data_IF_858464341912
#
_entry.id   IF_858464341912
#
_cell.length_a   1.000
_cell.length_b   1.000
_cell.length_c   1.000
_cell.angle_alpha   90.00
_cell.angle_beta   90.00
_cell.angle_gamma   90.00
#
_symmetry.space_group_name_H-M   'P 1'
#
loop_
_entity.id
_entity.type
_entity.pdbx_description
1 polymer ?
#
# COMPACT_ATOMS: atom_id res chain seq x y z
N UNK A 1 18.55 -4.47 43.04
CA UNK A 1 18.26 -4.54 42.43
C UNK A 1 17.98 -5.24 41.73
N UNK A 2 18.14 -5.28 41.93
CA UNK A 2 17.90 -5.19 41.27
C UNK A 2 17.55 -5.29 39.99
N UNK A 3 17.36 -5.44 40.53
CA UNK A 3 17.36 -5.09 39.81
C UNK A 3 16.79 -5.42 38.42
N UNK A 4 17.01 -5.26 38.51
CA UNK A 4 16.47 -5.38 38.05
C UNK A 4 16.10 -5.54 37.11
N UNK A 5 16.73 -5.69 36.86
CA UNK A 5 16.52 -5.73 36.02
C UNK A 5 15.42 -5.81 35.02
N UNK A 6 15.93 -5.83 35.48
CA UNK A 6 15.74 -6.09 34.54
C UNK A 6 15.15 -6.02 33.64
N UNK A 7 15.60 -6.00 33.72
CA UNK A 7 14.87 -5.77 32.59
C UNK A 7 14.73 -5.42 31.39
N UNK A 8 15.40 -6.16 31.50
CA UNK A 8 14.63 -5.75 30.86
C UNK A 8 14.39 -6.46 29.85
N UNK A 9 13.81 -6.11 30.06
CA UNK A 9 13.70 -7.01 29.01
C UNK A 9 13.45 -6.66 28.16
N UNK A 10 13.82 -6.60 28.41
CA UNK A 10 13.25 -6.21 27.43
C UNK A 10 13.37 -6.41 26.33
N UNK A 11 12.94 -6.05 26.70
CA UNK A 11 13.63 -6.64 26.07
C UNK A 11 13.13 -7.06 25.14
N UNK A 12 13.07 -6.94 25.25
CA UNK A 12 12.73 -7.60 24.30
C UNK A 12 12.08 -7.26 23.57
N UNK A 13 11.44 -7.08 23.69
CA UNK A 13 11.85 -7.17 22.97
C UNK A 13 11.53 -6.85 22.23
N UNK A 14 11.07 -6.38 22.54
CA UNK A 14 10.89 -6.07 21.43
C UNK A 14 11.01 -6.50 20.40
N UNK A 15 11.78 -6.88 20.48
CA UNK A 15 11.74 -6.84 19.63
C UNK A 15 10.97 -8.21 18.85
N UNK A 16 10.89 -8.18 19.39
CA UNK A 16 10.39 -8.47 18.57
C UNK A 16 9.52 -8.24 17.98
N UNK A 17 9.64 -7.50 17.84
CA UNK A 17 8.63 -7.15 17.21
C UNK A 17 9.20 -6.92 15.82
N UNK A 18 9.46 -6.98 15.80
CA UNK A 18 9.89 -6.77 15.26
C UNK A 18 10.44 -7.88 13.95
N UNK A 19 9.78 -8.89 14.21
CA UNK A 19 10.15 -9.98 13.51
C UNK A 19 8.72 -10.45 13.02
N UNK A 20 7.67 -9.75 13.76
CA UNK A 20 6.34 -10.24 12.88
C UNK A 20 6.45 -9.52 11.76
N UNK A 21 6.90 -8.55 11.56
CA UNK A 21 6.12 -7.83 10.11
C UNK A 21 6.28 -8.70 8.96
N UNK A 22 7.44 -9.59 9.14
CA UNK A 22 7.84 -10.57 7.76
C UNK A 22 6.66 -11.13 7.48
N UNK A 23 5.93 -11.87 8.23
CA UNK A 23 4.46 -12.57 8.13
C UNK A 23 3.54 -11.74 6.89
N UNK A 24 3.45 -10.49 7.75
CA UNK A 24 2.54 -9.87 6.85
C UNK A 24 2.20 -10.44 5.11
N UNK A 25 3.77 -10.13 4.91
CA UNK A 25 3.55 -10.77 3.69
C UNK A 25 2.87 -10.91 2.70
N UNK A 26 1.79 -12.21 3.26
CA UNK A 26 1.79 -12.64 2.44
C UNK A 26 -0.03 -12.25 2.41
N UNK A 27 -0.52 -11.55 2.52
CA UNK A 27 -1.66 -10.90 2.24
C UNK A 27 -2.41 -11.28 3.11
N UNK A 28 -2.72 -11.21 4.65
CA UNK A 28 -3.38 -11.45 5.47
C UNK A 28 -3.93 -10.13 5.86
N UNK A 29 -4.39 -9.92 6.66
CA UNK A 29 -5.27 -9.15 7.24
C UNK A 29 -4.68 -8.06 7.89
N UNK A 30 -4.25 -6.60 7.39
CA UNK A 30 -3.57 -5.61 7.77
C UNK A 30 -2.45 -5.49 7.22
N UNK A 31 -2.78 -6.62 5.88
CA UNK A 31 -1.11 -5.97 5.24
C UNK A 31 -1.55 -4.76 4.13
N UNK A 32 -0.11 -4.17 4.34
CA UNK A 32 0.41 -2.87 4.23
C UNK A 32 1.94 -3.10 3.09
N UNK A 33 2.03 -2.63 1.71
CA UNK A 33 2.43 -2.68 1.05
C UNK A 33 3.48 -1.17 0.28
N UNK A 34 4.21 -1.22 0.05
CA UNK A 34 4.68 -0.54 -0.47
C UNK A 34 4.88 -0.38 -1.91
N UNK A 35 4.56 0.59 -2.72
CA UNK A 35 4.41 1.15 -4.60
C UNK A 35 5.36 1.74 -4.65
N UNK A 36 6.14 1.26 -5.75
CA UNK A 36 7.31 2.30 -6.00
C UNK A 36 7.50 2.53 -7.54
N UNK A 37 8.28 3.31 -8.10
CA UNK A 37 8.28 3.76 -9.22
C UNK A 37 8.57 3.18 -10.33
N UNK A 38 7.94 3.29 -11.35
CA UNK A 38 8.73 1.98 -12.10
C UNK A 38 9.82 2.92 -13.11
N UNK A 39 9.54 4.28 -12.92
CA UNK A 39 10.74 4.85 -13.89
C UNK A 39 10.29 6.19 -14.80
N UNK A 40 9.14 5.76 -15.63
CA UNK A 40 8.43 7.10 -15.74
C UNK A 40 8.22 7.90 -14.86
N UNK A 41 7.90 7.75 -13.61
CA UNK A 41 7.40 8.83 -12.65
C UNK A 41 8.45 8.96 -11.57
N UNK A 42 9.85 9.56 -11.83
CA UNK A 42 10.64 9.22 -10.56
C UNK A 42 10.37 9.77 -9.44
N UNK A 43 10.70 9.67 -8.50
CA UNK A 43 10.46 10.03 -6.95
C UNK A 43 8.91 9.79 -6.82
N UNK A 44 8.40 9.27 -7.90
CA UNK A 44 6.69 8.76 -7.12
C UNK A 44 6.76 7.63 -6.65
N UNK A 45 6.40 7.62 -5.05
CA UNK A 45 5.94 6.32 -4.69
C UNK A 45 4.23 6.29 -3.73
N UNK A 46 4.17 5.37 -3.41
CA UNK A 46 2.49 4.82 -2.50
C UNK A 46 3.10 3.50 -1.88
N UNK A 47 1.59 3.15 -1.16
CA UNK A 47 1.33 2.28 -0.23
C UNK A 47 0.24 1.63 -0.81
N UNK A 48 -0.22 0.46 -0.61
CA UNK A 48 -1.62 -0.08 -0.44
C UNK A 48 -1.57 -1.21 0.69
N UNK A 49 -2.87 -1.25 1.38
CA UNK A 49 -2.99 -1.29 2.61
C UNK A 49 -4.36 -2.47 2.34
N UNK A 50 -4.53 -3.74 2.51
CA UNK A 50 -5.54 -4.14 2.79
C UNK A 50 -5.75 -5.15 3.72
N UNK A 51 -6.91 -4.85 4.24
CA UNK A 51 -7.88 -5.69 5.29
C UNK A 51 -9.15 -6.56 5.30
N UNK A 52 -9.08 -7.67 6.17
CA UNK A 52 -10.11 -8.53 5.71
C UNK A 52 -10.40 -8.74 6.87
N UNK A 53 -11.02 -8.25 8.02
CA UNK A 53 -11.72 -8.55 9.38
C UNK A 53 -12.80 -7.52 9.07
N UNK A 54 -13.97 -8.68 9.08
CA UNK A 54 -15.09 -8.48 8.92
C UNK A 54 -15.86 -8.04 7.55
N UNK A 55 -15.28 -7.17 7.15
CA UNK A 55 -15.46 -6.42 5.81
C UNK A 55 -13.68 -6.04 5.12
N UNK A 56 -13.72 -6.91 4.17
CA UNK A 56 -12.70 -6.78 3.16
C UNK A 56 -12.98 -4.66 2.99
N UNK A 57 -11.79 -4.43 3.06
CA UNK A 57 -11.23 -3.06 2.63
C UNK A 57 -9.85 -3.08 1.91
N UNK A 58 -9.99 -2.53 0.74
CA UNK A 58 -8.65 -2.09 -0.01
C UNK A 58 -8.17 -0.30 0.04
N UNK A 59 -7.02 -0.12 0.58
CA UNK A 59 -6.56 1.85 0.07
C UNK A 59 -5.19 1.57 -0.30
N UNK A 60 -5.59 2.47 -1.50
CA UNK A 60 -4.35 2.41 -2.22
C UNK A 60 -3.87 4.07 -2.64
N UNK A 61 -2.99 4.07 -2.48
CA UNK A 61 -2.20 6.10 -2.25
C UNK A 61 -1.10 5.60 -3.13
N UNK A 62 -0.98 6.86 -3.86
CA UNK A 62 0.10 7.69 -4.59
C UNK A 62 0.59 8.78 -4.16
N UNK A 63 2.00 9.21 -4.15
CA UNK A 63 2.10 10.59 -3.59
C UNK A 63 3.42 10.42 -4.29
N UNK A 64 4.01 12.55 -4.30
CA UNK A 64 5.39 12.88 -5.06
C UNK A 64 4.95 12.27 -6.75
N UNK A 65 3.77 12.88 -7.49
CA UNK A 65 3.46 13.05 -8.52
C UNK A 65 2.80 14.16 -8.59
N UNK A 66 4.00 15.31 -8.04
CA UNK A 66 3.15 16.89 -8.29
C UNK A 66 2.67 17.37 -9.71
N UNK A 67 3.49 16.56 -11.05
CA UNK A 67 3.43 17.13 -12.11
C UNK A 67 2.01 16.61 -12.85
N UNK A 68 1.02 15.98 -12.01
CA UNK A 68 0.20 15.52 -12.49
C UNK A 68 -1.29 15.68 -11.94
N UNK A 69 -0.90 16.89 -11.08
CA UNK A 69 -2.02 17.76 -10.05
C UNK A 69 -2.63 17.94 -10.89
N UNK A 70 -4.14 17.62 -10.59
CA UNK A 70 -5.35 17.96 -11.38
C UNK A 70 -5.60 16.85 -12.33
N UNK A 71 -5.13 16.15 -12.39
CA UNK A 71 -5.47 14.90 -13.43
C UNK A 71 -5.80 13.85 -12.75
N UNK A 72 -6.42 12.84 -13.23
CA UNK A 72 -6.81 11.43 -13.53
C UNK A 72 -5.86 10.56 -13.41
N UNK A 73 -5.69 10.04 -12.07
CA UNK A 73 -5.31 8.38 -12.50
C UNK A 73 -6.11 7.52 -11.93
N UNK A 74 -6.02 6.03 -12.69
CA UNK A 74 -6.59 5.18 -12.68
C UNK A 74 -5.77 4.13 -11.42
N UNK A 75 -6.44 3.18 -10.57
CA UNK A 75 -6.07 2.01 -9.70
C UNK A 75 -6.30 0.81 -10.16
N UNK A 76 -5.39 -0.34 -10.33
CA UNK A 76 -5.59 -1.42 -10.87
C UNK A 76 -5.25 -2.85 -10.04
N UNK A 77 -6.00 -4.01 -9.88
CA UNK A 77 -5.41 -4.93 -9.05
C UNK A 77 -5.06 -6.03 -9.96
N UNK A 78 -4.09 -6.10 -10.27
CA UNK A 78 -4.04 -7.01 -11.28
C UNK A 78 -4.21 -6.55 -12.78
N UNK A 79 -4.73 -6.82 -13.46
CA UNK A 79 -4.81 -6.18 -14.82
C UNK A 79 -6.49 -5.57 -14.94
N UNK A 80 -7.21 -5.64 -13.51
CA UNK A 80 -8.46 -4.85 -13.31
C UNK A 80 -8.24 -3.72 -12.65
N UNK A 81 -8.98 -2.33 -13.66
CA UNK A 81 -9.45 -1.50 -12.85
C UNK A 81 -10.29 -1.51 -11.62
N UNK A 82 -9.85 -0.89 -10.89
CA UNK A 82 -10.92 -0.58 -9.51
C UNK A 82 -11.59 0.40 -9.07
N UNK A 83 -10.41 1.71 -9.73
CA UNK A 83 -11.61 3.53 -9.79
C UNK A 83 -10.10 4.00 -10.19
N UNK A 84 -10.46 5.40 -10.09
CA UNK A 84 -9.60 6.35 -10.45
C UNK A 84 -9.92 7.71 -9.13
N UNK A 85 -9.16 8.28 -9.27
CA UNK A 85 -9.07 9.52 -8.65
C UNK A 85 -8.27 10.44 -8.80
N UNK A 86 -8.71 12.25 -8.92
CA UNK A 86 -7.56 13.14 -9.08
C UNK A 86 -6.37 13.68 -8.04
N UNK A 87 -5.60 13.45 -8.53
CA UNK A 87 -4.43 14.05 -7.64
C UNK A 87 -4.34 15.09 -7.31
N UNK A 88 -4.42 15.47 -6.17
CA UNK A 88 -4.10 17.03 -5.60
C UNK A 88 -3.32 17.84 -5.91
N UNK A 89 -3.30 19.07 -5.37
CA UNK A 89 -1.92 20.15 -5.50
C UNK A 89 -0.81 19.19 -5.12
N UNK A 90 -0.42 18.63 -4.08
CA UNK A 90 0.65 18.51 -3.23
C UNK A 90 0.75 17.18 -4.42
N UNK A 91 0.63 16.64 -5.17
CA UNK A 91 0.90 15.43 -6.06
C UNK A 91 0.24 14.07 -5.18
N UNK A 92 -1.00 13.82 -5.05
CA UNK A 92 -1.03 12.89 -4.21
C UNK A 92 -2.46 12.40 -4.33
N UNK A 93 -2.73 11.21 -4.61
CA UNK A 93 -4.49 10.46 -5.08
C UNK A 93 -4.30 9.01 -4.17
N UNK A 94 -5.64 9.22 -3.77
CA UNK A 94 -6.22 7.92 -2.88
C UNK A 94 -7.39 7.47 -3.36
N UNK A 95 -7.85 6.16 -3.06
CA UNK A 95 -9.33 5.48 -3.40
C UNK A 95 -8.94 4.37 -2.10
N UNK A 96 -10.49 4.42 -1.69
CA UNK A 96 -10.75 3.51 -0.58
C UNK A 96 -11.74 2.45 -1.31
N UNK A 97 -11.90 1.52 -1.16
CA UNK A 97 -12.74 0.16 -1.71
C UNK A 97 -12.89 -0.68 -0.69
N UNK A 98 -14.34 -0.87 -0.84
CA UNK A 98 -14.82 -1.94 0.69
C UNK A 98 -15.72 -2.92 0.09
N UNK A 99 -15.92 -3.93 0.38
CA UNK A 99 -16.75 -5.16 0.72
C UNK A 99 -15.89 -5.50 -1.08
N UNK A 100 -16.92 -6.27 -2.18
CA UNK A 100 -17.01 -6.71 -2.88
C UNK A 100 -16.12 -5.84 -4.06
N UNK A 101 -16.27 -4.63 -4.21
CA UNK A 101 -16.07 -4.08 -5.34
C UNK A 101 -14.68 -4.19 -6.08
N UNK A 102 -13.77 -5.04 -5.79
CA UNK A 102 -12.48 -5.45 -6.34
C UNK A 102 -11.83 -6.92 -6.33
N UNK A 103 -11.25 -7.74 -7.04
CA UNK A 103 -10.59 -8.58 -6.91
C UNK A 103 -10.08 -9.01 -5.74
N UNK A 104 -9.96 -10.35 -5.38
CA UNK A 104 -9.49 -11.03 -4.61
C UNK A 104 -8.41 -10.53 -3.94
N UNK A 105 -7.61 -10.27 -3.08
CA UNK A 105 -6.04 -9.80 -2.68
C UNK A 105 -5.57 -10.84 -2.35
N UNK A 106 -4.29 -11.84 -2.69
CA UNK A 106 -3.44 -12.83 -1.71
C UNK A 106 -2.17 -12.64 -1.96
N UNK A 107 -1.22 -13.16 -1.74
CA UNK A 107 -0.03 -13.43 -2.24
C UNK A 107 -0.02 -13.15 -3.52
N UNK A 108 0.81 -12.02 -3.81
CA UNK A 108 1.50 -12.29 -5.27
C UNK A 108 0.57 -11.54 -6.08
N UNK A 109 -0.35 -10.89 -5.38
CA UNK A 109 -1.59 -10.32 -6.72
C UNK A 109 -0.92 -8.51 -6.47
N UNK A 110 -1.19 -8.20 -7.37
CA UNK A 110 -0.45 -6.83 -8.41
C UNK A 110 -1.06 -5.17 -7.97
N UNK A 111 -0.34 -4.66 -7.84
CA UNK A 111 -1.47 -3.06 -7.47
C UNK A 111 -0.81 -2.26 -8.52
N UNK A 112 -1.14 -1.57 -8.93
CA UNK A 112 -0.56 -0.79 -9.85
C UNK A 112 -1.25 1.24 -9.83
N UNK A 113 -0.71 2.14 -9.81
CA UNK A 113 -1.05 2.89 -10.09
C UNK A 113 -0.74 3.94 -11.94
N UNK A 114 -2.13 3.78 -12.49
CA UNK A 114 -1.56 4.86 -13.79
C UNK A 114 -2.31 6.04 -14.20
N UNK A 115 -1.49 6.79 -15.28
CA UNK A 115 -2.07 7.54 -15.67
C UNK A 115 -3.24 7.47 -16.70
N UNK A 116 -4.10 7.97 -16.99
CA UNK A 116 -5.62 8.02 -18.29
C UNK A 116 -4.72 7.69 -19.35
N UNK A 117 -3.45 7.62 -19.71
CA UNK A 117 -3.16 7.24 -21.01
C UNK A 117 -2.06 5.89 -20.64
N UNK A 118 -1.97 5.26 -19.86
CA UNK A 118 -1.66 4.10 -19.32
C UNK A 118 -0.12 3.90 -19.08
N UNK A 119 0.42 5.14 -18.46
CA UNK A 119 1.68 4.93 -17.89
C UNK A 119 1.59 4.94 -16.45
N UNK A 120 2.43 3.56 -16.12
CA UNK A 120 2.44 2.97 -14.90
C UNK A 120 3.60 3.78 -14.26
N UNK A 121 2.61 4.31 -13.18
CA UNK A 121 3.21 5.40 -12.19
C UNK A 121 4.06 4.72 -11.16
N UNK A 122 3.52 3.77 -10.66
CA UNK A 122 3.85 2.97 -9.25
C UNK A 122 2.84 1.77 -9.77
N UNK A 123 4.07 0.89 -8.68
CA UNK A 123 3.54 -0.74 -8.49
C UNK A 123 4.08 -1.42 -7.40
N UNK A 124 3.52 -2.49 -7.36
CA UNK A 124 4.15 -3.46 -5.93
C UNK A 124 2.84 -4.73 -6.08
N UNK A 125 3.69 -5.75 -5.18
CA UNK A 125 2.79 -6.66 -4.88
C UNK A 125 2.45 -6.76 -3.50
N UNK A 126 1.48 -7.65 -2.96
CA UNK A 126 1.45 -7.96 -2.01
C UNK A 126 1.84 -9.62 -1.77
#
# INVERSE_FOLDING_TARGET
MKRMFIPVAVLVLAALALAAPAVQAKGGPGTRIALKSTGAFPGASGKAKFQNQGQRELEVEVEHVRRLAGKRVNFFVNSTKIGSARVNGLGAAQINKRGSGFPAISAGTRIKVKTTGGATIVAGRF
#
